data_IF_317355210778
#
_entry.id   IF_317355210778
#
_cell.length_a   1.000
_cell.length_b   1.000
_cell.length_c   1.000
_cell.angle_alpha   90.00
_cell.angle_beta   90.00
_cell.angle_gamma   90.00
#
_symmetry.space_group_name_H-M   'P 1'
#
loop_
_entity.id
_entity.type
_entity.pdbx_description
1 polymer ?
#
# COMPACT_ATOMS: atom_id res chain seq x y z
N UNK A 1 2.39 -2.16 5.83
CA UNK A 1 2.25 -0.84 6.74
C UNK A 1 2.04 -1.71 8.52
N UNK A 2 1.38 -2.61 7.94
CA UNK A 2 0.82 -3.43 9.27
C UNK A 2 2.41 -3.90 10.32
N UNK A 3 3.15 -4.66 9.57
CA UNK A 3 4.53 -5.13 10.37
C UNK A 3 5.43 -4.09 11.05
N UNK A 4 4.64 -2.88 10.03
CA UNK A 4 5.70 -1.57 10.84
C UNK A 4 5.72 -1.11 12.47
N UNK A 5 4.64 -1.96 12.67
CA UNK A 5 4.13 -1.93 14.36
C UNK A 5 2.67 -1.07 14.88
N UNK A 6 2.63 -0.23 15.29
CA UNK A 6 1.62 -0.11 16.13
C UNK A 6 0.42 0.98 15.82
N UNK A 7 0.22 1.60 14.85
CA UNK A 7 -0.29 2.56 13.97
C UNK A 7 -1.48 1.87 13.36
N UNK A 8 -2.01 0.97 13.75
CA UNK A 8 -3.17 -0.26 13.05
C UNK A 8 -3.91 -0.81 14.20
N UNK A 9 -3.52 -0.36 15.71
CA UNK A 9 -4.34 -0.94 16.39
C UNK A 9 -3.29 -2.14 17.10
N UNK A 10 -4.14 -3.01 18.15
CA UNK A 10 -3.03 -4.31 18.81
C UNK A 10 -2.18 -4.93 17.45
N UNK A 11 -1.27 -5.37 17.49
CA UNK A 11 -0.01 -6.05 17.11
C UNK A 11 0.60 -7.53 17.72
N UNK A 12 0.17 -8.15 16.66
CA UNK A 12 1.23 -9.65 17.24
C UNK A 12 1.81 -9.96 16.11
N UNK A 13 2.90 -10.14 15.93
CA UNK A 13 3.85 -11.10 14.97
C UNK A 13 3.84 -11.97 14.94
N UNK A 14 3.54 -12.90 15.44
CA UNK A 14 3.08 -14.63 15.17
C UNK A 14 2.11 -14.50 14.51
N UNK A 15 0.66 -13.93 15.04
CA UNK A 15 -0.11 -13.98 14.17
C UNK A 15 -0.05 -13.53 12.61
N UNK A 16 0.26 -12.33 12.74
CA UNK A 16 0.54 -11.53 11.01
C UNK A 16 1.71 -12.52 10.13
N UNK A 17 2.83 -13.68 10.99
CA UNK A 17 3.64 -14.14 10.41
C UNK A 17 2.31 -15.45 9.75
N UNK A 18 1.85 -16.06 10.53
CA UNK A 18 0.54 -16.92 9.80
C UNK A 18 -0.41 -16.77 9.15
N UNK A 19 -0.57 -15.55 9.40
CA UNK A 19 -1.69 -14.27 7.87
C UNK A 19 -0.72 -14.39 6.59
N UNK A 20 0.61 -14.27 6.67
CA UNK A 20 1.60 -13.99 5.49
C UNK A 20 1.17 -15.68 4.85
N UNK A 21 2.05 -16.49 5.66
CA UNK A 21 1.60 -18.23 5.35
C UNK A 21 0.37 -18.10 4.47
N UNK A 22 -0.50 -18.36 5.26
CA UNK A 22 -1.79 -18.24 4.96
C UNK A 22 -2.05 -17.57 3.50
N UNK A 23 -1.35 -16.10 3.21
CA UNK A 23 -1.98 -15.74 2.06
C UNK A 23 -0.95 -16.69 1.27
N UNK A 24 0.48 -16.96 1.24
CA UNK A 24 1.08 -17.42 0.24
C UNK A 24 0.58 -18.49 -0.24
N UNK A 25 -0.08 -19.35 0.74
CA UNK A 25 -1.08 -20.95 0.62
C UNK A 25 -1.72 -20.30 -0.52
N UNK A 26 -2.36 -19.23 -0.20
CA UNK A 26 -3.62 -18.57 -1.33
C UNK A 26 -2.76 -18.34 -2.66
N UNK A 27 -2.01 -18.33 -2.91
CA UNK A 27 -1.35 -17.87 -4.01
C UNK A 27 -0.77 -16.06 -4.41
N UNK A 28 -0.75 -15.80 -3.11
CA UNK A 28 -0.48 -14.65 -3.41
C UNK A 28 0.61 -14.12 -3.48
N UNK A 29 1.19 -13.30 -4.47
CA UNK A 29 2.89 -13.17 -4.67
C UNK A 29 3.41 -11.74 -5.01
N UNK A 30 2.72 -10.64 -4.39
CA UNK A 30 2.82 -9.73 -4.34
C UNK A 30 3.02 -8.96 -2.61
N UNK A 31 3.96 -8.38 -2.62
CA UNK A 31 4.03 -7.80 -0.65
C UNK A 31 4.29 -5.74 -1.21
N UNK A 32 3.62 -5.60 -0.57
CA UNK A 32 3.82 -4.06 -0.04
C UNK A 32 4.55 -3.20 1.15
N UNK A 33 5.32 -2.49 1.35
CA UNK A 33 6.11 -2.30 2.12
C UNK A 33 6.54 -1.07 1.54
N UNK A 34 7.10 -0.26 2.96
CA UNK A 34 8.12 1.02 3.08
C UNK A 34 9.35 1.30 3.90
N UNK A 35 9.83 1.83 3.67
CA UNK A 35 10.97 2.40 4.43
C UNK A 35 10.94 3.31 6.17
N UNK A 36 9.68 3.88 5.86
CA UNK A 36 8.64 4.69 6.68
C UNK A 36 8.03 3.67 8.11
N UNK A 37 7.73 2.75 6.95
CA UNK A 37 6.87 2.02 7.77
C UNK A 37 7.63 0.64 9.39
N UNK A 38 7.24 1.50 10.46
CA UNK A 38 7.86 1.06 11.39
C UNK A 38 9.52 1.95 11.26
N UNK A 39 9.68 2.34 10.61
CA UNK A 39 11.53 3.21 10.48
C UNK A 39 12.02 1.92 10.38
N UNK A 40 11.69 1.32 8.84
CA UNK A 40 12.58 -0.09 8.64
C UNK A 40 12.12 -1.33 9.43
N UNK A 41 11.12 -0.87 10.13
CA UNK A 41 11.12 -2.13 11.02
C UNK A 41 9.95 -3.54 9.96
N UNK A 42 9.70 -2.90 9.10
CA UNK A 42 8.63 -3.07 8.02
C UNK A 42 8.96 -4.15 6.71
N UNK A 43 10.49 -4.00 6.58
CA UNK A 43 10.77 -4.58 5.40
C UNK A 43 12.05 -5.38 5.99
N UNK A 44 12.48 -5.16 7.40
CA UNK A 44 13.24 -6.06 7.96
C UNK A 44 12.18 -7.39 8.43
N UNK A 45 11.60 -7.11 8.97
CA UNK A 45 10.06 -8.50 9.44
C UNK A 45 9.86 -9.12 8.13
N UNK A 46 9.38 -8.32 7.16
CA UNK A 46 9.02 -8.86 5.91
C UNK A 46 10.14 -9.96 5.27
N UNK A 47 11.01 -9.66 5.06
CA UNK A 47 12.26 -9.81 5.15
C UNK A 47 12.92 -11.65 5.88
N UNK A 48 12.26 -11.64 6.98
CA UNK A 48 13.02 -12.29 7.93
C UNK A 48 12.28 -13.33 7.62
N UNK A 49 10.18 -13.02 7.84
CA UNK A 49 8.88 -13.84 7.10
C UNK A 49 9.62 -14.56 5.69
N UNK A 50 9.52 -14.00 5.17
CA UNK A 50 10.07 -14.51 3.58
C UNK A 50 10.91 -15.86 3.98
N UNK A 51 11.60 -15.56 4.66
CA UNK A 51 13.28 -16.20 4.35
C UNK A 51 13.61 -16.21 3.41
N UNK A 52 13.93 -17.42 3.01
CA UNK A 52 14.90 -17.65 1.46
C UNK A 52 14.07 -17.66 0.14
N UNK A 53 12.80 -17.71 0.52
CA UNK A 53 11.39 -17.74 -0.38
C UNK A 53 11.51 -16.13 -0.88
N UNK A 54 11.94 -15.00 -0.39
CA UNK A 54 11.66 -13.65 -0.62
C UNK A 54 12.08 -13.47 -2.07
N UNK A 55 12.96 -14.11 -2.97
CA UNK A 55 12.96 -14.34 -4.38
C UNK A 55 12.01 -14.14 -5.16
N UNK A 56 11.11 -15.30 -4.93
CA UNK A 56 10.01 -15.86 -5.28
C UNK A 56 8.74 -14.69 -5.86
N UNK A 57 9.24 -13.50 -4.89
CA UNK A 57 7.98 -12.35 -4.86
C UNK A 57 8.28 -11.56 -5.45
N UNK A 58 7.44 -10.84 -5.86
CA UNK A 58 6.96 -9.24 -6.03
C UNK A 58 7.25 -8.64 -4.79
N UNK A 59 8.44 -7.66 -4.62
CA UNK A 59 8.24 -6.88 -3.25
C UNK A 59 8.38 -5.36 -3.81
N UNK A 60 7.14 -4.76 -3.50
CA UNK A 60 6.92 -3.41 -3.98
C UNK A 60 6.87 -2.47 -2.48
N UNK A 61 8.51 -1.49 -2.30
CA UNK A 61 8.83 -1.11 -1.52
C UNK A 61 9.11 0.68 -1.72
N UNK A 62 9.38 1.50 -0.85
CA UNK A 62 8.99 2.87 -1.10
C UNK A 62 9.79 3.56 -0.30
N UNK A 63 10.54 5.02 -1.00
CA UNK A 63 11.27 5.89 -0.21
C UNK A 63 10.92 7.12 -0.50
N UNK A 64 11.19 8.44 0.17
CA UNK A 64 11.10 9.66 -0.02
C UNK A 64 10.28 10.52 1.34
N UNK A 65 9.79 9.61 1.82
CA UNK A 65 9.65 10.18 3.48
C UNK A 65 10.96 10.48 4.69
N UNK A 66 11.48 11.34 4.98
CA UNK A 66 12.15 11.15 5.83
C UNK A 66 11.70 11.56 7.62
N UNK A 67 12.39 10.93 8.66
CA UNK A 67 12.18 10.94 9.42
C UNK A 67 12.90 11.15 10.67
N UNK A 68 12.84 12.18 11.93
CA UNK A 68 13.12 12.25 12.72
C UNK A 68 12.88 11.83 14.23
N UNK A 69 13.87 10.94 14.31
CA UNK A 69 13.47 10.27 16.04
C UNK A 69 13.43 11.45 17.38
N UNK A 70 12.15 11.60 18.17
CA UNK A 70 12.20 12.50 18.96
C UNK A 70 11.75 11.74 20.14
N UNK A 71 12.82 12.36 21.49
CA UNK A 71 12.90 11.52 22.48
C UNK A 71 12.07 11.35 23.40
N UNK A 72 10.98 11.81 23.25
CA UNK A 72 9.63 11.25 23.96
C UNK A 72 8.25 11.68 23.09
N UNK A 73 8.06 11.21 21.84
CA UNK A 73 6.96 11.45 21.23
C UNK A 73 7.46 10.32 19.98
N UNK A 74 6.40 10.18 18.99
CA UNK A 74 6.23 9.60 17.68
C UNK A 74 7.04 10.48 16.69
N UNK A 75 8.08 9.54 15.65
CA UNK A 75 9.24 10.31 14.97
C UNK A 75 7.83 11.31 14.07
N UNK A 76 8.97 12.92 14.10
CA UNK A 76 7.99 13.14 12.82
C UNK A 76 8.64 13.16 11.92
N UNK A 77 7.91 13.14 10.89
CA UNK A 77 8.14 13.12 8.97
C UNK A 77 8.02 13.91 7.85
N UNK A 78 9.20 14.14 6.75
CA UNK A 78 8.58 15.01 5.99
C UNK A 78 9.07 14.48 4.44
N UNK A 79 8.35 14.91 3.53
CA UNK A 79 9.00 14.35 2.32
C UNK A 79 10.51 14.96 2.10
N UNK A 80 11.25 14.22 1.27
CA UNK A 80 12.41 14.17 1.04
C UNK A 80 12.56 13.47 -0.54
N UNK A 81 12.72 13.79 -1.27
CA UNK A 81 12.74 12.89 -2.96
C UNK A 81 13.87 13.60 -3.58
N UNK A 82 15.11 14.31 -2.33
CA UNK A 82 16.55 15.16 -2.99
C UNK A 82 17.17 13.50 -3.69
N UNK A 83 17.73 13.72 -4.32
CA UNK A 83 18.57 12.64 -5.32
C UNK A 83 19.24 12.04 -4.08
N UNK A 84 20.30 12.46 -3.73
CA UNK A 84 21.16 11.89 -2.25
C UNK A 84 20.38 10.98 -1.48
N UNK A 85 19.29 11.53 -0.83
CA UNK A 85 18.62 10.97 -0.04
C UNK A 85 18.04 9.28 -0.68
N UNK A 86 17.02 9.61 -1.66
CA UNK A 86 16.32 8.54 -2.19
C UNK A 86 17.72 7.40 -2.56
N UNK A 87 18.82 7.48 -2.96
CA UNK A 87 20.48 7.00 -2.97
C UNK A 87 20.49 6.15 -1.84
N UNK A 88 20.05 6.78 -1.18
CA UNK A 88 20.21 6.14 0.67
C UNK A 88 19.05 4.99 0.91
N UNK A 89 17.71 5.72 0.74
CA UNK A 89 16.92 4.58 0.41
C UNK A 89 16.40 3.72 0.01
N UNK A 90 17.54 3.86 -1.63
CA UNK A 90 17.32 2.24 -2.28
C UNK A 90 18.30 1.33 -1.63
N UNK A 91 19.64 2.07 -1.19
CA UNK A 91 21.09 0.75 -0.44
C UNK A 91 19.85 0.49 1.06
N UNK A 92 19.35 1.19 1.88
CA UNK A 92 19.26 0.50 3.01
C UNK A 92 17.87 -0.60 2.99
N UNK A 93 16.95 -0.06 2.04
CA UNK A 93 16.00 -1.24 1.64
C UNK A 93 16.49 -2.41 0.98
N UNK A 94 17.46 -2.08 0.28
CA UNK A 94 18.28 -3.61 -0.17
C UNK A 94 18.63 -3.81 0.65
N UNK A 95 19.37 -3.41 1.63
CA UNK A 95 19.89 -4.36 2.65
C UNK A 95 18.84 -4.68 3.80
N UNK A 96 17.62 -3.95 4.28
CA UNK A 96 16.77 -4.51 5.08
C UNK A 96 15.96 -6.06 4.71
N UNK A 97 15.99 -5.68 3.71
CA UNK A 97 15.08 -6.53 2.35
C UNK A 97 15.43 -7.67 2.28
N UNK A 98 17.16 -7.37 2.34
CA UNK A 98 18.06 -8.76 1.47
C UNK A 98 17.66 -8.68 0.59
N UNK A 99 17.76 -8.34 -0.37
CA UNK A 99 17.52 -8.57 -2.18
C UNK A 99 18.70 -7.67 -3.01
N UNK A 100 19.20 -8.13 -4.01
CA UNK A 100 20.44 -7.14 -4.10
C UNK A 100 19.79 -6.71 -5.82
N UNK A 101 18.28 -6.74 -6.10
CA UNK A 101 17.35 -5.89 -6.92
C UNK A 101 15.98 -6.00 -6.21
N UNK A 102 15.27 -4.58 -5.98
CA UNK A 102 14.42 -4.28 -5.94
C UNK A 102 13.28 -4.45 -6.30
N UNK A 103 12.18 -5.67 -6.61
CA UNK A 103 11.67 -5.67 -7.71
C UNK A 103 10.78 -4.33 -8.13
N UNK A 104 9.80 -3.30 -7.29
CA UNK A 104 9.43 -2.51 -7.63
C UNK A 104 9.47 -1.57 -5.99
N UNK A 105 10.26 -0.07 -6.46
CA UNK A 105 10.57 0.68 -6.16
C UNK A 105 9.90 2.44 -6.21
N UNK A 106 9.08 2.33 -5.27
CA UNK A 106 8.00 3.71 -5.37
C UNK A 106 8.61 5.35 -4.83
N UNK A 107 8.71 6.20 -5.30
CA UNK A 107 8.58 7.53 -4.40
C UNK A 107 6.85 7.99 -3.30
N UNK A 108 6.83 7.42 -2.52
CA UNK A 108 5.74 7.23 -1.36
C UNK A 108 4.75 8.60 -1.86
N UNK A 109 5.18 9.90 -1.61
CA UNK A 109 4.49 10.92 -1.92
C UNK A 109 5.34 11.98 -2.70
N UNK A 110 4.62 12.98 -3.54
CA UNK A 110 5.47 14.15 -4.55
C UNK A 110 6.24 14.87 -3.31
N UNK A 111 7.36 15.10 -3.28
CA UNK A 111 8.02 15.80 -2.68
C UNK A 111 8.01 17.84 -3.28
N UNK A 112 7.75 18.59 -2.96
CA UNK A 112 7.43 20.01 -3.42
C UNK A 112 8.77 20.78 -3.43
N UNK A 113 9.49 20.19 -2.92
CA UNK A 113 11.20 20.77 -2.62
C UNK A 113 11.92 20.53 -3.95
N UNK A 114 12.11 18.98 -4.22
CA UNK A 114 13.00 18.32 -5.46
C UNK A 114 12.03 18.63 -6.64
N UNK A 115 12.52 18.76 -7.81
CA UNK A 115 12.39 18.79 -8.88
C UNK A 115 11.99 17.80 -9.18
N UNK A 116 10.99 16.67 -9.75
CA UNK A 116 10.27 15.37 -9.97
C UNK A 116 11.76 15.20 -10.88
N UNK A 117 11.91 15.32 -12.10
CA UNK A 117 13.06 15.06 -13.31
C UNK A 117 13.96 14.45 -12.31
N UNK A 118 14.66 15.41 -11.42
CA UNK A 118 15.91 14.75 -10.80
C UNK A 118 15.84 13.53 -9.93
N UNK A 119 14.92 13.15 -9.42
CA UNK A 119 14.55 12.31 -8.56
C UNK A 119 14.33 11.00 -9.38
N UNK A 120 13.64 11.72 -10.59
CA UNK A 120 13.21 10.11 -11.45
C UNK A 120 14.86 9.68 -12.30
N UNK A 121 15.64 10.50 -12.78
CA UNK A 121 16.43 10.27 -13.33
C UNK A 121 17.64 9.78 -12.65
N UNK A 122 17.73 9.69 -11.06
CA UNK A 122 18.64 9.23 -10.50
C UNK A 122 18.02 7.89 -9.86
N UNK A 123 16.86 7.71 -9.85
CA UNK A 123 15.87 6.42 -10.68
C UNK A 123 16.01 5.33 -11.53
N UNK A 124 15.91 5.79 -12.59
CA UNK A 124 16.44 5.31 -13.81
C UNK A 124 18.03 4.86 -14.13
N UNK A 125 18.81 5.63 -13.43
CA UNK A 125 20.24 5.15 -13.29
C UNK A 125 20.29 3.94 -12.58
N UNK A 126 19.74 3.85 -11.13
CA UNK A 126 19.44 3.16 -10.60
C UNK A 126 18.48 1.85 -11.11
N UNK A 127 17.66 1.99 -12.18
CA UNK A 127 17.71 0.78 -12.98
C UNK A 127 18.74 0.02 -14.20
N UNK A 128 19.03 1.23 -14.21
CA UNK A 128 20.48 0.30 -15.77
C UNK A 128 21.63 0.04 -14.37
N UNK A 129 21.62 0.41 -13.18
CA UNK A 129 22.43 -0.65 -12.59
C UNK A 129 21.84 -1.43 -11.49
N UNK A 130 21.01 -2.07 -11.91
CA UNK A 130 20.29 -3.14 -11.80
C UNK A 130 19.78 -3.04 -10.40
N UNK A 131 20.15 -2.23 -9.53
CA UNK A 131 19.25 -1.97 -8.04
C UNK A 131 17.70 -2.09 -7.78
N UNK A 132 17.06 -1.70 -9.17
CA UNK A 132 15.59 -1.36 -9.05
C UNK A 132 15.41 -2.31 -10.62
N UNK A 133 14.09 -2.95 -10.63
CA UNK A 133 13.55 -3.83 -11.83
C UNK A 133 12.75 -2.83 -12.60
N UNK A 134 11.16 -2.58 -11.28
CA UNK A 134 10.21 -1.47 -11.90
C UNK A 134 10.27 -0.49 -11.26
N UNK A 135 9.53 0.76 -11.71
CA UNK A 135 9.96 1.97 -10.99
C UNK A 135 8.03 2.58 -10.80
N UNK A 136 7.86 3.51 -9.95
CA UNK A 136 6.73 3.56 -9.48
C UNK A 136 6.59 4.91 -8.58
N UNK A 137 5.42 5.11 -8.98
CA UNK A 137 5.17 6.39 -8.04
C UNK A 137 4.00 6.45 -6.97
N UNK A 138 3.74 6.42 -5.93
CA UNK A 138 2.30 7.11 -5.22
C UNK A 138 1.94 8.33 -4.99
N UNK A 139 0.79 8.71 -5.25
CA UNK A 139 0.21 9.56 -4.31
C UNK A 139 0.17 10.99 -5.50
N UNK A 140 0.88 10.11 -6.58
CA UNK A 140 0.82 11.53 -8.09
C UNK A 140 -0.16 11.96 -8.80
N UNK A 141 -0.63 13.29 -9.44
CA UNK A 141 -1.15 13.44 -10.41
C UNK A 141 -1.09 13.01 -11.72
N UNK A 142 -1.95 13.21 -12.65
CA UNK A 142 -1.10 12.92 -13.91
C UNK A 142 -0.10 13.44 -14.27
N UNK A 143 -0.31 15.17 -14.04
CA UNK A 143 1.03 16.22 -14.40
C UNK A 143 2.48 15.42 -13.85
N UNK A 144 2.54 15.15 -12.46
CA UNK A 144 3.26 14.92 -11.73
C UNK A 144 3.85 13.77 -12.53
N UNK A 145 2.94 12.62 -12.57
CA UNK A 145 3.70 11.41 -13.37
C UNK A 145 4.37 12.13 -14.60
N UNK A 146 3.77 12.56 -15.71
CA UNK A 146 4.22 12.97 -17.08
C UNK A 146 5.37 13.50 -17.12
N UNK A 147 5.44 14.57 -16.08
CA UNK A 147 6.85 14.89 -16.05
C UNK A 147 8.13 14.03 -15.12
N UNK A 148 7.32 12.91 -14.34
CA UNK A 148 8.41 11.88 -14.01
C UNK A 148 8.69 10.73 -15.25
N UNK A 149 7.99 11.00 -16.21
CA UNK A 149 7.68 9.78 -17.47
C UNK A 149 8.29 10.45 -18.22
N UNK A 150 8.83 11.98 -18.48
CA UNK A 150 9.98 11.99 -19.61
C UNK A 150 11.79 12.07 -19.46
N UNK A 151 11.60 11.34 -17.91
CA UNK A 151 13.03 11.11 -17.97
C UNK A 151 13.42 9.56 -17.02
N UNK A 152 12.02 8.69 -16.84
CA UNK A 152 12.55 7.34 -16.89
C UNK A 152 11.12 6.52 -16.55
N UNK A 153 11.25 5.14 -17.13
CA UNK A 153 10.08 4.50 -17.33
C UNK A 153 9.36 4.27 -15.73
N UNK A 154 8.38 4.67 -15.83
CA UNK A 154 7.18 4.66 -14.99
C UNK A 154 6.04 3.40 -15.30
N UNK A 155 6.14 2.05 -14.48
CA UNK A 155 5.35 0.93 -14.51
C UNK A 155 4.19 0.67 -13.91
N UNK A 156 4.50 1.71 -12.86
CA UNK A 156 3.04 1.38 -11.67
C UNK A 156 2.97 2.78 -11.21
N UNK A 157 1.81 2.71 -11.00
CA UNK A 157 0.77 3.93 -9.78
C UNK A 157 0.45 3.44 -8.61
N UNK A 158 0.61 3.84 -7.62
CA UNK A 158 -0.14 3.03 -6.70
C UNK A 158 -0.79 4.59 -5.27
N UNK A 159 -2.58 4.48 -5.47
CA UNK A 159 -2.95 5.45 -5.31
C UNK A 159 -4.61 4.76 -4.62
N UNK A 160 -5.35 5.65 -3.74
CA UNK A 160 -6.03 5.01 -2.58
C UNK A 160 -7.19 4.76 -4.01
N UNK A 161 -7.93 3.35 -3.81
CA UNK A 161 -9.00 3.33 -4.09
C UNK A 161 -9.91 2.14 -3.38
N UNK A 162 -11.19 2.72 -3.38
CA UNK A 162 -12.22 1.38 -2.68
C UNK A 162 -13.40 1.56 -3.36
N UNK A 163 -14.32 1.28 -3.33
CA UNK A 163 -16.17 0.94 -3.19
C UNK A 163 -16.67 2.16 -2.99
N UNK A 164 -16.15 2.60 -1.45
CA UNK A 164 -16.54 3.93 -0.73
C UNK A 164 -15.95 5.80 -1.48
N UNK A 165 -14.41 5.55 -1.79
CA UNK A 165 -14.08 6.17 -2.30
C UNK A 165 -13.08 6.09 -3.96
N UNK A 166 -13.10 6.32 -5.32
CA UNK A 166 -12.00 6.29 -6.06
C UNK A 166 -12.30 7.78 -6.37
N UNK A 167 -10.89 7.89 -6.54
CA UNK A 167 -10.04 9.45 -7.22
C UNK A 167 -9.66 8.88 -8.67
N UNK A 168 -10.28 7.86 -9.73
CA UNK A 168 -9.27 7.51 -10.58
C UNK A 168 -10.90 7.82 -11.60
N UNK A 169 -10.20 8.83 -12.60
CA UNK A 169 -11.29 9.62 -13.35
C UNK A 169 -11.03 8.74 -15.01
N UNK A 170 -12.20 9.33 -15.89
CA UNK A 170 -12.13 8.78 -16.86
C UNK A 170 -11.07 9.12 -17.91
N UNK A 171 -10.31 10.00 -17.73
CA UNK A 171 -9.08 11.13 -18.09
C UNK A 171 -7.53 10.18 -17.71
N UNK A 172 -8.04 9.67 -16.02
CA UNK A 172 -6.97 9.41 -15.87
C UNK A 172 -6.77 7.43 -15.79
N UNK A 173 -7.48 6.97 -16.38
CA UNK A 173 -7.78 5.01 -17.11
C UNK A 173 -7.06 5.51 -18.39
N UNK A 174 -7.52 6.60 -19.12
CA UNK A 174 -7.26 6.60 -20.67
C UNK A 174 -5.73 6.94 -20.25
N UNK A 175 -4.97 8.12 -19.79
CA UNK A 175 -3.95 8.41 -19.14
C UNK A 175 -2.71 7.04 -18.80
N UNK A 176 -3.52 6.32 -18.17
CA UNK A 176 -2.67 4.77 -17.64
C UNK A 176 -2.80 3.86 -18.58
N UNK A 177 -3.74 3.61 -19.53
CA UNK A 177 -3.94 3.07 -20.40
C UNK A 177 -2.76 3.38 -21.94
N UNK A 178 -2.87 5.01 -21.90
CA UNK A 178 -2.05 4.91 -23.19
C UNK A 178 -0.16 4.81 -23.08
N UNK A 179 -0.14 5.19 -22.15
CA UNK A 179 1.67 5.05 -21.12
C UNK A 179 1.69 3.94 -20.89
N UNK A 180 0.65 2.56 -21.03
CA UNK A 180 0.81 0.97 -20.17
C UNK A 180 1.56 1.37 -19.08
N UNK A 181 0.66 2.26 -18.22
CA UNK A 181 1.08 2.32 -16.37
C UNK A 181 -0.31 1.52 -15.82
N UNK A 182 0.59 0.28 -15.07
CA UNK A 182 -0.76 -0.11 -14.00
C UNK A 182 -0.88 0.40 -12.89
N UNK A 183 -2.14 0.56 -12.55
CA UNK A 183 -2.52 0.81 -11.19
C UNK A 183 -2.47 0.37 -10.14
N UNK A 184 -1.97 0.18 -9.06
CA UNK A 184 -2.06 -0.43 -8.03
C UNK A 184 -2.68 -0.11 -6.49
N UNK A 185 -4.03 -0.42 -6.33
CA UNK A 185 -4.85 0.25 -5.33
C UNK A 185 -4.55 -0.02 -3.80
N UNK A 186 -4.42 1.00 -3.19
CA UNK A 186 -4.25 0.54 -1.53
C UNK A 186 -5.04 1.31 -1.23
N UNK A 187 -5.48 0.92 0.50
CA UNK A 187 -6.73 1.40 1.65
C UNK A 187 -7.64 0.58 0.69
N UNK A 188 -7.79 -0.27 -0.01
CA UNK A 188 -9.12 -1.02 -0.72
C UNK A 188 -10.13 -1.27 0.53
N UNK A 189 -10.10 -1.56 1.57
CA UNK A 189 -10.93 -1.60 2.46
C UNK A 189 -10.97 -0.78 3.33
N UNK A 190 -10.88 0.87 3.00
CA UNK A 190 -11.04 1.78 3.72
C UNK A 190 -10.93 2.02 5.04
N UNK A 191 -9.86 1.70 5.40
CA UNK A 191 -9.19 1.41 6.74
C UNK A 191 -10.13 0.11 7.54
N UNK A 192 -10.54 -0.37 7.23
CA UNK A 192 -11.21 -1.67 7.33
C UNK A 192 -12.20 -1.46 7.88
N UNK A 193 -13.00 0.15 7.45
CA UNK A 193 -14.74 -0.03 7.36
C UNK A 193 -15.64 -0.91 6.51
N UNK A 194 -14.63 -1.45 5.15
CA UNK A 194 -15.50 -2.14 4.48
C UNK A 194 -15.46 -4.06 4.81
N UNK A 195 -14.61 -3.92 5.78
CA UNK A 195 -15.14 -5.49 6.57
C UNK A 195 -16.09 -5.84 7.46
N UNK A 196 -17.12 -4.82 7.73
CA UNK A 196 -18.25 -5.07 8.24
C UNK A 196 -18.01 -5.01 9.80
N UNK A 197 -16.68 -4.86 10.22
CA UNK A 197 -16.50 -5.41 11.85
C UNK A 197 -17.03 -3.80 12.97
N UNK A 198 -17.26 -3.09 12.30
CA UNK A 198 -17.04 -1.37 12.74
C UNK A 198 -18.74 -1.25 13.05
N UNK A 199 -19.15 -0.32 14.34
CA UNK A 199 -20.70 0.24 14.55
C UNK A 199 -20.69 1.32 15.08
N UNK A 200 -21.62 2.12 15.59
CA UNK A 200 -21.84 3.55 16.06
C UNK A 200 -20.62 3.64 17.19
N UNK A 201 -20.80 2.72 18.18
CA UNK A 201 -19.99 2.13 19.54
C UNK A 201 -18.05 2.30 19.33
N UNK A 202 -18.11 2.12 18.18
CA UNK A 202 -16.52 1.56 18.36
C UNK A 202 -15.68 2.87 18.62
N UNK A 203 -15.14 2.26 18.96
CA UNK A 203 -13.65 3.62 19.60
C UNK A 203 -12.29 2.75 19.31
N UNK A 204 -11.79 3.60 18.47
CA UNK A 204 -10.16 3.73 18.03
C UNK A 204 -9.05 4.46 19.53
N UNK A 205 -8.02 3.51 19.89
CA UNK A 205 -6.93 4.05 21.04
C UNK A 205 -6.44 5.20 20.15
N UNK A 206 -6.02 6.34 20.86
CA UNK A 206 -5.04 7.10 19.99
C UNK A 206 -3.76 6.87 19.48
N UNK A 207 -3.50 5.51 19.89
CA UNK A 207 -2.56 5.15 18.95
C UNK A 207 -2.78 4.62 17.76
N UNK A 208 -3.84 4.11 17.61
CA UNK A 208 -4.01 4.08 16.36
C UNK A 208 -4.34 5.32 15.39
N UNK A 209 -4.17 4.92 13.99
CA UNK A 209 -4.31 6.14 13.15
C UNK A 209 -5.82 6.23 12.72
N UNK A 210 -6.57 5.13 12.83
CA UNK A 210 -8.37 5.74 12.40
C UNK A 210 -8.99 6.71 13.85
N UNK A 211 -8.33 6.88 14.63
CA UNK A 211 -8.30 7.78 15.75
C UNK A 211 -7.91 9.38 15.07
N UNK A 212 -7.55 10.08 14.74
CA UNK A 212 -7.14 10.62 13.84
C UNK A 212 -7.76 11.38 12.40
N UNK A 213 -8.46 10.29 11.72
CA UNK A 213 -8.99 10.47 10.50
C UNK A 213 -10.50 10.75 10.53
N UNK A 214 -10.74 12.06 9.58
CA UNK A 214 -12.03 12.33 9.90
C UNK A 214 -13.40 11.66 9.97
N UNK A 215 -13.31 10.47 8.84
CA UNK A 215 -14.30 9.73 8.47
C UNK A 215 -14.15 8.47 10.06
N UNK A 216 -13.52 8.50 10.57
CA UNK A 216 -13.91 7.72 12.20
C UNK A 216 -14.29 8.41 13.08
N UNK A 217 -15.35 9.72 12.68
CA UNK A 217 -15.69 10.95 13.91
C UNK A 217 -16.74 11.38 13.70
N UNK A 218 -17.55 11.62 14.36
CA UNK A 218 -19.38 11.71 14.45
C UNK A 218 -19.98 11.32 13.20
N UNK A 219 -20.78 12.13 12.65
CA UNK A 219 -21.69 11.91 11.49
C UNK A 219 -21.09 11.69 10.25
N UNK A 220 -19.71 11.73 9.87
CA UNK A 220 -19.08 11.38 9.13
C UNK A 220 -18.84 9.43 8.76
N UNK A 221 -18.68 9.21 10.33
CA UNK A 221 -18.46 7.73 10.52
C UNK A 221 -19.95 7.09 10.82
N UNK A 222 -21.32 7.85 11.08
CA UNK A 222 -22.46 7.22 11.29
C UNK A 222 -22.87 7.62 9.37
N UNK A 223 -22.68 8.13 8.72
CA UNK A 223 -23.11 7.70 6.97
C UNK A 223 -22.15 6.69 6.52
N UNK A 224 -20.57 6.68 6.70
CA UNK A 224 -20.07 5.65 6.18
C UNK A 224 -20.15 4.86 6.64
N UNK A 225 -21.18 3.71 7.64
CA UNK A 225 -21.16 2.99 8.67
C UNK A 225 -23.11 2.59 7.80
N UNK A 226 -23.80 3.53 7.34
CA UNK A 226 -25.00 3.20 6.76
C UNK A 226 -24.49 2.71 5.30
N UNK A 227 -23.84 3.63 4.64
CA UNK A 227 -23.09 2.95 3.30
C UNK A 227 -22.68 1.62 3.27
N UNK A 228 -21.67 1.13 4.35
CA UNK A 228 -21.57 0.00 4.71
C UNK A 228 -22.11 -0.90 4.69
N UNK A 229 -23.27 -0.64 5.57
CA UNK A 229 -24.65 -1.83 5.67
C UNK A 229 -25.08 -2.15 4.43
N UNK A 230 -25.48 -0.76 3.54
CA UNK A 230 -25.99 -0.92 2.26
C UNK A 230 -25.16 -2.17 1.35
N UNK A 231 -24.18 -1.94 1.43
CA UNK A 231 -23.12 -2.95 0.73
C UNK A 231 -22.56 -4.33 1.32
N UNK A 232 -23.27 -4.64 2.68
CA UNK A 232 -23.15 -5.66 3.21
C UNK A 232 -24.15 -6.70 2.60
N UNK A 233 -25.57 -5.98 2.75
CA UNK A 233 -26.50 -6.36 2.27
C UNK A 233 -26.27 -6.95 0.45
N UNK A 234 -25.56 -6.17 -0.14
CA UNK A 234 -25.54 -6.79 -2.07
C UNK A 234 -24.20 -7.67 -1.70
N UNK A 235 -23.31 -7.56 -0.84
CA UNK A 235 -22.30 -8.83 -0.78
C UNK A 235 -22.92 -9.97 -0.21
N UNK A 236 -23.88 -9.81 0.49
CA UNK A 236 -24.73 -11.35 1.10
C UNK A 236 -25.48 -12.08 -0.37
N UNK A 237 -25.88 -11.22 -1.10
CA UNK A 237 -27.11 -11.18 -2.00
C UNK A 237 -25.83 -12.30 -3.47
N UNK A 238 -24.79 -11.34 -3.35
CA UNK A 238 -23.51 -12.32 -4.08
C UNK A 238 -23.26 -13.48 -3.62
N UNK A 239 -23.37 -13.96 -2.08
CA UNK A 239 -22.77 -15.01 -1.49
C UNK A 239 -21.81 -14.43 -0.61
N UNK A 240 -20.65 -13.76 -0.72
CA UNK A 240 -19.35 -12.71 -0.39
C UNK A 240 -19.56 -12.01 0.80
N UNK A 241 -18.46 -12.64 1.31
CA UNK A 241 -18.24 -11.80 2.76
C UNK A 241 -18.16 -9.70 2.09
N UNK A 242 -18.22 -9.18 3.32
CA UNK A 242 -18.26 -7.74 2.25
C UNK A 242 -16.74 -7.25 2.24
N UNK A 243 -15.67 -7.84 2.50
CA UNK A 243 -14.02 -7.54 2.27
C UNK A 243 -14.01 -8.08 0.79
N UNK A 244 -14.73 -9.05 0.31
CA UNK A 244 -14.47 -10.00 -0.74
C UNK A 244 -14.91 -9.00 -2.08
N UNK A 245 -16.46 -8.37 -1.58
CA UNK A 245 -17.22 -7.86 -2.41
C UNK A 245 -16.35 -6.31 -3.11
N UNK A 246 -16.12 -5.83 -1.73
CA UNK A 246 -15.17 -4.39 -2.23
C UNK A 246 -13.34 -4.52 -2.90
N UNK A 247 -12.94 -5.83 -2.39
CA UNK A 247 -11.70 -5.90 -3.57
C UNK A 247 -11.97 -6.46 -4.60
N UNK A 248 -13.07 -7.29 -4.95
CA UNK A 248 -14.00 -7.73 -6.42
C UNK A 248 -14.48 -6.40 -7.53
N UNK A 249 -14.80 -5.72 -6.41
CA UNK A 249 -15.26 -4.47 -7.06
C UNK A 249 -13.94 -3.66 -7.46
N UNK A 250 -13.06 -3.39 -6.35
CA UNK A 250 -11.92 -2.84 -6.98
C UNK A 250 -11.42 -3.05 -8.46
N UNK A 251 -11.01 -4.78 -8.17
CA UNK A 251 -10.11 -5.43 -8.91
C UNK A 251 -11.00 -5.16 -10.47
N UNK A 252 -12.36 -5.16 -10.34
CA UNK A 252 -12.96 -4.45 -11.73
C UNK A 252 -13.14 -3.24 -11.84
N UNK A 253 -12.19 -2.63 -11.67
CA UNK A 253 -11.81 -1.05 -12.39
C UNK A 253 -10.84 -1.33 -13.40
N UNK A 254 -11.39 -0.75 -14.38
CA UNK A 254 -10.23 -0.71 -15.43
C UNK A 254 -8.57 0.20 -15.26
N UNK A 255 -7.56 -0.55 -15.68
CA UNK A 255 -6.45 -0.35 -15.23
C UNK A 255 -5.98 -0.12 -14.00
N UNK A 256 -6.63 -0.76 -12.99
CA UNK A 256 -6.39 -1.87 -11.65
C UNK A 256 -5.97 -2.94 -11.96
N UNK A 257 -4.15 -3.28 -11.53
CA UNK A 257 -3.73 -4.42 -12.11
C UNK A 257 -3.53 -4.93 -10.64
N UNK A 258 -3.69 -4.46 -9.53
CA UNK A 258 -3.08 -5.00 -8.25
C UNK A 258 -4.37 -4.09 -6.95
N UNK A 259 -4.82 -4.62 -6.12
CA UNK A 259 -5.04 -4.39 -4.32
C UNK A 259 -4.33 -4.47 -3.47
N UNK A 260 -4.05 -3.97 -2.64
CA UNK A 260 -3.28 -4.41 -1.71
C UNK A 260 -4.23 -4.28 -0.54
N UNK A 261 -4.07 -5.46 0.34
CA UNK A 261 -4.91 -5.27 1.53
C UNK A 261 -4.18 -5.73 2.85
N UNK A 262 -4.55 -5.15 3.93
CA UNK A 262 -4.08 -5.03 5.10
C UNK A 262 -4.13 -6.21 5.85
N UNK A 263 -3.23 -7.39 6.25
CA UNK A 263 -3.77 -9.01 7.25
C UNK A 263 -3.08 -8.63 7.85
N UNK A 264 -3.75 -9.33 9.55
CA UNK A 264 -3.28 -9.57 10.85
C UNK A 264 -3.17 -10.36 11.09
N UNK A 265 -3.80 -11.32 10.25
CA UNK A 265 -3.87 -13.31 10.73
C UNK A 265 -4.34 -13.88 9.45
N UNK A 266 -4.35 -15.24 10.02
CA UNK A 266 -4.68 -16.04 8.99
C UNK A 266 -6.42 -16.04 8.73
N UNK A 267 -6.96 -15.47 9.97
CA UNK A 267 -8.55 -16.00 9.03
C UNK A 267 -8.53 -14.32 8.49
N UNK A 268 -8.13 -13.16 8.40
CA UNK A 268 -8.60 -12.25 7.36
C UNK A 268 -7.56 -12.67 6.27
N UNK A 269 -6.55 -13.27 6.13
CA UNK A 269 -6.06 -13.52 5.01
C UNK A 269 -6.93 -14.85 4.39
N UNK A 270 -7.85 -15.85 4.58
CA UNK A 270 -8.54 -16.35 4.65
C UNK A 270 -9.78 -16.11 3.56
N UNK A 271 -10.24 -15.02 4.44
CA UNK A 271 -11.56 -14.15 4.23
C UNK A 271 -11.23 -13.15 3.52
N UNK A 272 -10.04 -12.28 3.16
CA UNK A 272 -9.98 -11.44 1.69
C UNK A 272 -9.44 -12.20 0.74
N UNK A 273 -8.91 -13.45 0.55
CA UNK A 273 -8.58 -13.95 -0.62
C UNK A 273 -8.82 -15.39 -1.42
N UNK A 274 -9.44 -16.02 -0.30
CA UNK A 274 -10.16 -17.59 -0.65
C UNK A 274 -11.16 -17.87 -2.24
N UNK A 275 -11.71 -16.58 -2.28
CA UNK A 275 -12.81 -16.77 -3.27
C UNK A 275 -12.51 -16.02 -4.13
N UNK A 276 -10.68 -15.80 -4.93
CA UNK A 276 -9.88 -15.10 -5.98
C UNK A 276 -10.25 -17.13 -6.71
N UNK A 277 -9.31 -18.07 -6.07
CA UNK A 277 -9.65 -19.44 -6.52
C UNK A 277 -10.20 -20.26 -6.71
N UNK A 278 -11.72 -19.50 -6.89
CA UNK A 278 -12.80 -20.70 -7.23
C UNK A 278 -13.12 -21.70 -6.63
N UNK A 279 -13.03 -21.58 -5.12
CA UNK A 279 -12.79 -22.81 -4.63
C UNK A 279 -13.59 -22.87 -3.38
#
# INVERSE_FOLDING_TARGET
>A
EVLGGKDWGKFNLKEIEEGIEQSIELGLNFFDTADVYGLGLSEERLSKILGHRRHEFFIGTKGGIQWKINSNARASTFKNSSPNYINECVDKSLKRLRLDILPIYYIHWPDTQTKIERTFELLQKLVEAEKIKYLGCSNFNIDQIQEASRVADISFIQMPVNILNSPISEAFKKFCKKSSIGVVAYNSLASGLLTGKYNKESKFPENDRRSRLSEFKGESFSKLLDKVNELRLTAEQEKLFLSQYAIKHTLSIENIESVIVGIKNRKQAFENINWINGK
#
